data_IF_030178483572
#
_entry.id   IF_030178483572
#
_cell.length_a   1.000
_cell.length_b   1.000
_cell.length_c   1.000
_cell.angle_alpha   90.00
_cell.angle_beta   90.00
_cell.angle_gamma   90.00
#
_symmetry.space_group_name_H-M   'P 1'
#
loop_
_entity.id
_entity.type
_entity.pdbx_description
1 polymer ?
#
# COMPACT_ATOMS: atom_id res chain seq x y z
N UNK A 1 -25.64 -2.86 20.09
CA UNK A 1 -24.70 -3.31 18.64
C UNK A 1 -23.51 -4.01 18.66
N UNK A 2 -23.26 -5.10 17.81
CA UNK A 2 -22.30 -5.74 18.15
C UNK A 2 -20.64 -5.23 17.46
N UNK A 3 -19.78 -5.33 18.18
CA UNK A 3 -18.68 -4.22 18.18
C UNK A 3 -17.30 -5.22 17.48
N UNK A 4 -16.73 -5.15 16.37
CA UNK A 4 -15.76 -5.47 15.40
C UNK A 4 -14.81 -5.76 16.71
N UNK A 5 -14.05 -6.83 17.13
CA UNK A 5 -12.86 -6.93 17.90
C UNK A 5 -11.83 -6.17 17.09
N UNK A 6 -10.71 -5.57 17.77
CA UNK A 6 -9.31 -4.88 17.65
C UNK A 6 -8.64 -5.74 16.83
N UNK A 7 -8.67 -7.10 17.14
CA UNK A 7 -7.86 -8.37 16.76
C UNK A 7 -8.43 -8.25 15.56
N UNK A 8 -10.03 -8.35 14.81
CA UNK A 8 -9.91 -8.86 13.61
C UNK A 8 -9.73 -7.61 12.74
N UNK A 9 -9.49 -6.83 12.95
CA UNK A 9 -9.70 -5.30 12.71
C UNK A 9 -7.70 -5.42 12.09
N UNK A 10 -7.00 -5.68 12.88
CA UNK A 10 -5.52 -5.87 12.73
C UNK A 10 -5.01 -7.08 12.27
N UNK A 11 -5.96 -8.40 12.43
CA UNK A 11 -5.64 -9.42 11.41
C UNK A 11 -5.56 -8.76 9.83
N UNK A 12 -6.98 -8.18 9.37
CA UNK A 12 -7.77 -7.85 8.37
C UNK A 12 -6.71 -6.68 7.51
N UNK A 13 -6.14 -5.60 8.72
CA UNK A 13 -5.13 -4.63 7.94
C UNK A 13 -3.91 -5.32 7.62
N UNK A 14 -3.17 -6.30 8.02
CA UNK A 14 -2.15 -7.46 7.74
C UNK A 14 -2.29 -7.97 6.57
N UNK A 15 -3.62 -8.81 6.71
CA UNK A 15 -4.04 -9.35 5.34
C UNK A 15 -4.25 -8.35 4.30
N UNK A 16 -4.57 -6.95 4.16
CA UNK A 16 -4.18 -5.94 3.47
C UNK A 16 -2.76 -5.76 2.64
N UNK A 17 -2.11 -5.58 3.90
CA UNK A 17 -0.73 -5.02 3.57
C UNK A 17 -0.10 -6.61 2.51
N UNK A 18 0.14 -7.90 2.79
CA UNK A 18 0.14 -8.66 2.11
C UNK A 18 0.08 -8.88 0.38
N UNK A 19 -1.25 -8.78 0.67
CA UNK A 19 -2.52 -8.76 -0.79
C UNK A 19 -1.88 -7.62 -1.89
N UNK A 20 -1.54 -6.32 -1.19
CA UNK A 20 -0.28 -5.47 -1.80
C UNK A 20 1.04 -5.48 -1.89
N UNK A 21 1.25 -6.12 -1.26
CA UNK A 21 2.67 -6.60 -1.78
C UNK A 21 2.54 -7.56 -3.04
N UNK A 22 1.92 -8.81 -2.76
CA UNK A 22 2.06 -9.73 -3.55
C UNK A 22 1.50 -9.24 -5.13
N UNK A 23 0.53 -8.44 -5.35
CA UNK A 23 0.27 -7.56 -6.51
C UNK A 23 1.38 -6.91 -6.96
N UNK A 24 2.19 -5.89 -6.04
CA UNK A 24 2.90 -5.00 -6.21
C UNK A 24 4.29 -6.09 -6.66
N UNK A 25 4.49 -7.45 -6.21
CA UNK A 25 5.81 -7.62 -6.72
C UNK A 25 5.00 -8.59 -7.83
N UNK A 26 4.35 -9.60 -8.17
CA UNK A 26 4.02 -10.14 -9.71
C UNK A 26 3.79 -8.62 -10.53
N UNK A 27 3.15 -7.91 -10.65
CA UNK A 27 3.25 -6.71 -11.55
C UNK A 27 4.89 -6.43 -12.08
N UNK A 28 5.91 -6.36 -11.06
CA UNK A 28 7.09 -5.54 -11.12
C UNK A 28 8.07 -6.78 -11.41
N UNK A 29 7.97 -7.98 -11.31
CA UNK A 29 8.77 -8.73 -11.44
C UNK A 29 8.31 -10.00 -12.25
N UNK A 30 6.93 -10.15 -12.70
CA UNK A 30 6.43 -10.92 -13.68
C UNK A 30 5.83 -9.95 -14.87
N UNK A 31 4.51 -9.49 -14.62
CA UNK A 31 3.76 -8.93 -15.63
C UNK A 31 4.40 -8.00 -16.45
N UNK A 32 4.87 -6.89 -15.91
CA UNK A 32 5.36 -5.81 -17.07
C UNK A 32 6.73 -6.46 -17.58
N UNK A 33 7.70 -7.10 -16.60
CA UNK A 33 9.33 -7.77 -17.67
C UNK A 33 8.00 -8.67 -18.74
N UNK A 34 7.21 -9.17 -18.48
CA UNK A 34 6.79 -10.25 -19.71
C UNK A 34 6.97 -9.59 -20.57
N UNK A 35 5.85 -8.60 -20.81
CA UNK A 35 6.22 -7.09 -21.82
C UNK A 35 6.95 -6.90 -22.51
N UNK A 36 8.24 -6.53 -21.74
CA UNK A 36 9.73 -6.39 -21.92
C UNK A 36 10.68 -7.15 -22.28
N UNK A 37 10.13 -8.35 -22.52
CA UNK A 37 10.97 -9.21 -23.19
C UNK A 37 11.30 -9.13 -24.47
N UNK A 38 12.66 -8.95 -25.20
CA UNK A 38 13.08 -8.95 -26.34
C UNK A 38 12.35 -7.43 -27.09
N UNK A 39 12.20 -6.64 -25.88
CA UNK A 39 11.40 -4.76 -26.18
C UNK A 39 12.38 -4.68 -27.51
N UNK A 40 12.14 -4.03 -28.84
CA UNK A 40 12.54 -3.74 -29.60
C UNK A 40 13.40 -2.47 -29.25
N UNK A 41 14.59 -1.73 -30.33
CA UNK A 41 15.33 -0.76 -30.13
C UNK A 41 14.37 0.47 -30.76
N UNK A 42 14.17 1.77 -29.92
CA UNK A 42 13.67 2.80 -31.30
C UNK A 42 13.86 2.74 -32.32
N UNK A 43 14.66 3.00 -33.04
CA UNK A 43 14.75 2.76 -34.35
C UNK A 43 14.73 2.03 -35.19
N UNK A 44 14.06 0.34 -34.86
CA UNK A 44 14.04 -0.89 -35.36
C UNK A 44 12.47 -0.44 -36.00
N UNK A 45 11.26 -0.48 -36.81
CA UNK A 45 10.90 -1.13 -37.77
C UNK A 45 9.34 -1.23 -36.67
N UNK A 46 9.68 -2.08 -35.77
CA UNK A 46 9.01 -2.96 -34.88
C UNK A 46 8.66 -2.10 -33.71
N UNK A 47 9.60 -1.03 -33.75
CA UNK A 47 9.41 -0.12 -32.09
C UNK A 47 7.82 0.31 -31.94
N UNK A 48 7.25 0.88 -33.20
CA UNK A 48 5.98 1.18 -32.97
C UNK A 48 4.57 0.16 -32.82
N UNK A 49 4.78 -1.15 -33.13
CA UNK A 49 4.34 -1.70 -32.97
C UNK A 49 3.72 -2.39 -31.50
N UNK A 50 5.29 -2.53 -31.15
CA UNK A 50 5.54 -3.08 -29.80
C UNK A 50 5.07 -2.07 -28.31
N UNK A 51 4.92 -0.58 -28.47
CA UNK A 51 5.43 0.23 -28.00
C UNK A 51 3.41 0.11 -27.51
N UNK A 52 2.91 0.26 -28.94
CA UNK A 52 1.11 0.02 -29.14
C UNK A 52 0.87 -1.20 -28.04
N UNK A 53 1.35 -2.27 -28.54
CA UNK A 53 1.05 -3.29 -28.08
C UNK A 53 1.20 -3.64 -26.50
N UNK A 54 2.35 -2.86 -25.84
CA UNK A 54 2.39 -2.23 -24.60
C UNK A 54 1.19 -1.62 -24.21
N UNK A 55 0.84 -0.41 -24.88
CA UNK A 55 -0.31 0.33 -24.36
C UNK A 55 -1.65 0.13 -24.14
N UNK A 56 -1.70 -1.09 -25.21
CA UNK A 56 -2.40 -1.88 -25.27
C UNK A 56 -3.01 -2.83 -24.02
N UNK A 57 -1.88 -3.32 -23.51
CA UNK A 57 -1.97 -4.66 -22.26
C UNK A 57 -1.89 -3.51 -20.99
N UNK A 58 -1.53 -2.28 -21.22
CA UNK A 58 -1.16 -1.43 -19.81
C UNK A 58 -2.45 -1.13 -19.43
N UNK A 59 -3.92 -1.30 -19.60
CA UNK A 59 -4.84 -1.08 -18.44
C UNK A 59 -5.05 -2.38 -17.43
N UNK A 60 -4.59 -3.49 -18.11
CA UNK A 60 -4.61 -4.73 -17.36
C UNK A 60 -3.72 -4.66 -15.82
N UNK A 61 -2.81 -3.92 -16.40
CA UNK A 61 -1.95 -3.58 -14.73
C UNK A 61 -2.35 -2.75 -13.80
N UNK A 62 -2.97 -1.08 -14.69
CA UNK A 62 -2.94 -0.22 -13.74
C UNK A 62 -4.55 -0.58 -13.48
N UNK A 63 -5.74 -0.72 -14.31
CA UNK A 63 -7.14 -0.62 -13.51
C UNK A 63 -7.61 -1.46 -12.37
N UNK A 64 -6.74 -2.50 -12.04
CA UNK A 64 -7.20 -2.99 -10.74
C UNK A 64 -6.15 -1.87 -9.93
N UNK A 65 -4.95 -1.33 -9.82
CA UNK A 65 -4.49 -1.02 -9.00
C UNK A 65 -5.27 0.23 -8.85
N UNK A 66 -6.16 1.23 -9.32
CA UNK A 66 -6.64 2.13 -9.14
C UNK A 66 -8.03 1.75 -8.41
N UNK A 67 -9.00 0.80 -9.07
CA UNK A 67 -10.20 0.31 -8.64
C UNK A 67 -10.08 -0.58 -7.08
N UNK A 68 -9.03 -1.67 -7.06
CA UNK A 68 -9.09 -2.32 -6.08
C UNK A 68 -8.16 -1.89 -4.74
N UNK A 69 -6.48 -1.62 -5.53
CA UNK A 69 -5.40 -1.27 -4.54
C UNK A 69 -5.60 -0.14 -3.55
N UNK A 70 -5.98 0.68 -4.24
CA UNK A 70 -6.03 2.07 -3.28
C UNK A 70 -7.27 2.23 -2.46
N UNK A 71 -8.59 1.58 -2.69
CA UNK A 71 -9.70 0.85 -1.60
C UNK A 71 -8.33 0.40 -0.27
N UNK A 72 -7.85 -0.95 -0.59
CA UNK A 72 -7.33 -1.79 0.18
C UNK A 72 -6.58 -0.85 0.85
N UNK A 73 -5.31 0.11 -0.22
CA UNK A 73 -4.55 0.42 1.18
C UNK A 73 -5.21 2.19 2.05
N UNK A 74 -6.17 2.37 1.57
CA UNK A 74 -7.20 3.74 2.65
C UNK A 74 -7.11 2.39 3.75
N UNK A 75 -8.26 1.65 3.65
CA UNK A 75 -9.03 0.94 4.59
C UNK A 75 -7.46 0.58 5.29
N UNK A 76 -5.92 -0.02 4.89
CA UNK A 76 -4.70 -0.10 5.95
C UNK A 76 -4.59 1.23 6.11
N UNK A 77 -4.91 2.44 6.23
CA UNK A 77 -4.49 3.42 6.69
C UNK A 77 -5.17 3.52 8.11
N UNK A 78 -7.10 3.56 7.67
CA UNK A 78 -7.46 3.63 9.20
C UNK A 78 -7.70 2.56 9.54
N UNK A 79 -7.61 1.41 9.62
CA UNK A 79 -7.46 0.24 10.48
C UNK A 79 -6.50 0.34 11.15
N UNK A 80 -5.03 0.22 10.57
CA UNK A 80 -4.13 0.92 11.32
C UNK A 80 -3.80 1.75 11.89
N UNK A 81 -4.49 3.00 11.83
CA UNK A 81 -4.56 3.98 12.64
C UNK A 81 -5.79 3.78 13.96
N UNK A 82 -6.74 3.36 13.87
CA UNK A 82 -7.61 2.69 14.44
C UNK A 82 -6.80 1.59 15.61
N UNK A 83 -5.54 0.90 15.22
CA UNK A 83 -5.51 0.03 15.88
C UNK A 83 -4.26 0.61 17.06
N UNK A 84 -3.57 1.75 16.40
CA UNK A 84 -2.92 2.82 17.19
C UNK A 84 -3.73 3.51 18.28
N UNK A 85 -4.40 4.13 17.92
CA UNK A 85 -5.57 4.20 19.00
C UNK A 85 -6.06 3.41 19.90
N UNK A 86 -6.72 2.28 19.65
CA UNK A 86 -6.59 1.30 20.61
C UNK A 86 -5.28 0.69 21.45
N UNK A 87 -4.36 0.43 20.84
CA UNK A 87 -2.87 0.31 21.56
C UNK A 87 -2.84 1.78 22.75
N UNK A 88 -2.65 2.44 22.07
CA UNK A 88 -2.91 3.88 23.12
C UNK A 88 -3.40 4.31 24.56
N UNK A 89 -4.56 3.87 24.11
CA UNK A 89 -5.67 4.05 25.55
C UNK A 89 -5.46 2.69 26.34
N UNK A 90 -5.04 1.84 25.87
CA UNK A 90 -4.41 0.59 26.79
C UNK A 90 -2.76 1.23 27.31
N UNK A 91 -1.92 1.54 26.64
CA UNK A 91 -0.79 1.86 27.36
C UNK A 91 -0.77 3.42 28.07
N UNK A 92 -2.32 4.59 28.23
CA UNK A 92 -2.23 5.23 29.28
C UNK A 92 -2.99 4.92 30.43
N UNK A 93 -3.49 3.48 30.66
CA UNK A 93 -4.09 3.16 31.56
C UNK A 93 -3.27 2.16 32.46
N UNK A 94 -1.81 1.53 31.88
CA UNK A 94 -0.90 1.32 32.76
C UNK A 94 0.42 2.08 33.66
N UNK A 95 0.14 3.57 33.65
CA UNK A 95 0.86 3.81 33.69
C UNK A 95 -0.05 4.78 35.40
N UNK A 96 -0.53 4.22 36.54
CA UNK A 96 -0.37 4.78 37.54
C UNK A 96 -0.28 3.80 38.76
N UNK A 97 0.85 3.14 39.03
CA UNK A 97 1.21 3.47 40.49
C UNK A 97 1.73 4.21 40.88
N UNK A 98 1.46 4.98 42.08
CA UNK A 98 1.34 6.06 42.68
C UNK A 98 1.17 7.78 42.51
N UNK A 99 0.16 8.22 43.53
CA UNK A 99 0.25 9.50 43.45
C UNK A 99 -0.83 10.52 43.25
N UNK A 100 -2.20 10.52 43.60
CA UNK A 100 -2.71 12.04 43.64
C UNK A 100 -3.80 12.00 42.08
N UNK A 101 -5.31 12.07 42.62
CA UNK A 101 -6.33 12.08 42.08
C UNK A 101 -6.63 13.11 41.63
N UNK A 102 -6.14 13.75 40.01
CA UNK A 102 -6.79 15.21 39.61
C UNK A 102 -7.10 14.42 38.19
N UNK A 103 -8.30 13.56 38.07
CA UNK A 103 -8.59 13.49 36.23
C UNK A 103 -10.13 12.91 36.65
N UNK A 104 -11.04 13.92 36.65
CA UNK A 104 -12.54 13.27 36.74
C UNK A 104 -13.10 14.09 35.94
N UNK A 105 -12.87 14.38 34.48
CA UNK A 105 -13.63 14.82 33.08
C UNK A 105 -13.46 14.49 32.22
N UNK A 106 -12.37 13.42 31.72
CA UNK A 106 -13.26 12.27 30.50
C UNK A 106 -12.98 10.95 31.07
N UNK A 107 -14.04 10.25 31.30
CA UNK A 107 -14.44 9.18 32.11
C UNK A 107 -15.26 8.63 30.74
N UNK A 108 -14.65 8.23 29.63
CA UNK A 108 -15.43 7.79 28.53
C UNK A 108 -14.81 6.98 27.62
N UNK A 109 -13.59 7.16 27.94
CA UNK A 109 -12.09 6.12 27.45
C UNK A 109 -12.48 4.32 28.10
N UNK A 110 -13.36 3.92 27.63
CA UNK A 110 -13.38 2.52 27.40
C UNK A 110 -12.08 2.58 25.95
N UNK A 111 -11.31 2.13 26.63
CA UNK A 111 -9.84 1.18 25.76
C UNK A 111 -10.61 0.17 25.59
N UNK A 112 -10.17 -0.22 24.19
CA UNK A 112 -11.22 -1.87 23.16
C UNK A 112 -10.29 -2.22 23.97
N UNK A 113 -11.27 -3.67 24.39
CA UNK A 113 -10.46 -4.93 24.99
C UNK A 113 -9.31 -5.08 24.15
N UNK A 114 -8.16 -5.85 24.01
CA UNK A 114 -7.36 -6.60 23.97
C UNK A 114 -6.40 -6.65 23.04
N UNK A 115 -5.98 -5.42 22.64
CA UNK A 115 -4.91 -5.46 21.41
C UNK A 115 -3.72 -5.07 22.27
N UNK A 116 -3.00 -5.43 22.79
CA UNK A 116 -1.38 -5.39 22.99
C UNK A 116 -0.46 -5.27 22.23
N UNK A 117 0.44 -4.14 22.17
CA UNK A 117 1.55 -3.47 21.69
C UNK A 117 1.77 -2.55 21.62
N UNK A 118 2.91 -1.71 21.59
CA UNK A 118 3.21 0.26 20.91
C UNK A 118 2.50 0.53 19.81
N UNK A 119 1.53 1.35 20.25
CA UNK A 119 0.91 1.93 19.40
C UNK A 119 1.65 2.90 18.22
N UNK A 120 3.08 2.90 18.66
CA UNK A 120 3.66 3.57 17.73
C UNK A 120 4.00 2.60 16.25
N UNK A 121 4.41 1.42 16.44
CA UNK A 121 4.71 0.88 15.53
C UNK A 121 3.12 0.04 14.28
N UNK A 122 1.88 -0.02 14.99
CA UNK A 122 0.88 0.40 14.27
C UNK A 122 0.54 1.83 13.80
N UNK A 123 0.78 3.18 13.89
CA UNK A 123 0.79 4.52 13.23
C UNK A 123 2.12 4.53 12.24
N UNK A 124 2.89 3.62 12.27
CA UNK A 124 3.99 3.59 11.46
C UNK A 124 3.78 2.86 10.04
N UNK A 125 2.68 1.51 10.91
CA UNK A 125 1.76 0.90 9.51
C UNK A 125 0.63 1.53 8.64
N UNK A 126 0.14 2.40 9.05
CA UNK A 126 -0.93 3.39 8.95
C UNK A 126 0.38 4.55 8.07
N UNK A 127 1.03 5.15 8.14
CA UNK A 127 1.89 6.02 7.72
C UNK A 127 2.38 5.28 6.31
N UNK A 128 2.96 4.00 6.51
CA UNK A 128 3.49 3.56 4.84
C UNK A 128 1.84 3.04 3.87
N UNK A 129 1.27 2.99 4.57
CA UNK A 129 -0.31 2.75 3.64
C UNK A 129 -0.43 4.47 2.98
N UNK A 130 -0.64 5.52 3.72
CA UNK A 130 0.01 6.58 3.46
C UNK A 130 0.64 7.13 1.81
N UNK A 131 1.64 6.78 2.18
CA UNK A 131 2.75 7.21 1.36
C UNK A 131 2.66 6.01 0.14
N UNK A 132 2.23 4.48 0.77
CA UNK A 132 1.78 3.82 -0.67
C UNK A 132 0.32 5.02 -1.40
N UNK A 133 -0.72 5.21 -0.93
CA UNK A 133 -1.38 6.12 -1.84
C UNK A 133 -1.12 7.42 -2.42
N UNK A 134 -0.57 8.07 -1.50
CA UNK A 134 0.20 9.68 -2.30
C UNK A 134 1.09 9.07 -3.44
N UNK A 135 2.12 8.38 -3.30
CA UNK A 135 2.66 7.44 -4.28
C UNK A 135 2.49 7.12 -5.02
N UNK A 136 1.11 6.65 -5.54
CA UNK A 136 0.32 6.24 -6.08
C UNK A 136 -0.09 7.10 -7.26
N UNK A 137 -0.70 8.09 -6.35
CA UNK A 137 -1.43 9.35 -7.28
C UNK A 137 -0.69 10.12 -8.01
N UNK A 138 0.58 10.91 -7.08
CA UNK A 138 1.52 11.80 -7.57
C UNK A 138 2.75 10.80 -8.50
N UNK A 139 3.41 10.13 -8.32
CA UNK A 139 4.07 9.76 -9.05
C UNK A 139 3.60 8.58 -10.21
N UNK A 140 2.32 7.39 -9.84
CA UNK A 140 1.95 6.21 -10.35
C UNK A 140 1.09 6.86 -11.70
N UNK A 141 0.40 7.74 -11.44
CA UNK A 141 -0.66 7.95 -12.39
C UNK A 141 -0.16 9.29 -13.17
N UNK A 142 0.47 9.92 -13.67
CA UNK A 142 1.40 10.48 -14.83
C UNK A 142 1.62 9.34 -15.66
N UNK A 143 2.91 8.39 -14.95
CA UNK A 143 2.93 7.36 -15.97
C UNK A 143 2.11 6.14 -16.58
N UNK A 144 1.34 5.98 -15.60
CA UNK A 144 0.05 5.39 -16.42
C UNK A 144 -0.42 6.02 -17.30
N UNK A 145 -0.54 7.21 -17.22
CA UNK A 145 -1.49 7.91 -18.52
C UNK A 145 -0.40 7.97 -19.64
N UNK A 146 0.70 8.01 -19.45
CA UNK A 146 1.83 8.14 -20.23
C UNK A 146 1.70 6.67 -21.35
N UNK A 147 1.48 5.57 -20.37
CA UNK A 147 1.60 4.19 -21.23
C UNK A 147 0.53 4.13 -21.80
N UNK A 148 -0.69 4.09 -21.07
CA UNK A 148 -2.20 4.39 -21.58
C UNK A 148 -2.33 4.77 -23.12
N UNK A 149 -1.40 6.13 -22.78
CA UNK A 149 -1.80 6.75 -24.46
C UNK A 149 -0.80 6.09 -25.64
N UNK A 150 0.28 5.41 -25.06
CA UNK A 150 0.58 4.20 -26.24
C UNK A 150 -0.06 3.94 -26.77
N UNK A 151 -1.26 3.31 -26.27
CA UNK A 151 -2.69 2.94 -27.54
C UNK A 151 -2.44 3.10 -28.55
N UNK A 152 -2.72 4.72 -28.75
CA UNK A 152 -3.09 5.84 -29.70
C UNK A 152 -1.83 6.93 -29.75
N UNK A 153 -0.51 7.25 -29.95
CA UNK A 153 0.15 8.13 -29.63
C UNK A 153 -0.19 9.40 -30.19
N UNK A 154 -0.88 9.41 -31.75
CA UNK A 154 -0.93 10.27 -32.59
C UNK A 154 -1.97 11.25 -31.69
N UNK A 155 -2.85 10.62 -30.96
CA UNK A 155 -4.29 11.29 -30.21
C UNK A 155 -3.88 11.44 -29.14
N UNK A 156 -2.72 11.00 -28.45
CA UNK A 156 -2.35 11.23 -27.07
C UNK A 156 -1.11 12.19 -26.93
N UNK A 157 -0.73 12.52 -28.11
CA UNK A 157 0.83 12.83 -27.71
C UNK A 157 1.79 12.31 -27.21
N UNK A 158 1.96 11.03 -26.96
CA UNK A 158 2.77 10.09 -26.36
C UNK A 158 3.98 10.01 -26.99
N UNK A 159 5.01 10.33 -27.00
CA UNK A 159 5.85 9.91 -27.21
C UNK A 159 6.50 8.06 -27.15
N UNK A 160 6.42 7.37 -28.42
CA UNK A 160 6.39 6.36 -28.86
C UNK A 160 8.01 5.75 -28.80
N UNK A 161 8.71 6.13 -29.09
CA UNK A 161 10.34 5.98 -28.76
C UNK A 161 10.95 5.99 -27.31
N UNK A 162 9.47 6.40 -26.57
CA UNK A 162 9.92 6.43 -24.94
C UNK A 162 9.21 5.17 -24.13
N UNK A 163 8.58 4.28 -25.19
CA UNK A 163 8.24 3.57 -24.11
C UNK A 163 8.53 2.25 -23.71
N UNK A 164 9.72 1.86 -24.04
CA UNK A 164 10.72 1.03 -22.74
C UNK A 164 11.50 1.55 -21.55
N UNK A 165 11.29 2.79 -21.79
CA UNK A 165 11.86 4.01 -20.69
C UNK A 165 11.25 3.84 -19.63
N UNK A 166 9.60 4.33 -20.18
CA UNK A 166 7.91 4.22 -19.31
C UNK A 166 8.10 3.23 -18.52
N UNK A 167 8.02 2.03 -18.90
CA UNK A 167 8.02 0.70 -18.43
C UNK A 167 8.68 0.22 -17.63
N UNK A 168 10.43 0.57 -17.71
CA UNK A 168 11.21 0.31 -17.04
C UNK A 168 11.28 0.98 -15.62
N UNK A 169 10.99 2.73 -16.09
CA UNK A 169 10.81 3.50 -14.66
C UNK A 169 9.43 3.40 -13.24
N UNK A 170 8.70 2.58 -14.54
CA UNK A 170 7.48 2.21 -13.84
C UNK A 170 7.73 1.10 -12.68
N UNK A 171 8.57 -0.01 -13.50
CA UNK A 171 8.82 -0.79 -12.29
C UNK A 171 9.48 -0.47 -10.98
N UNK A 172 10.61 0.29 -11.64
CA UNK A 172 11.78 0.87 -10.46
C UNK A 172 10.83 1.82 -9.58
N UNK A 173 9.86 2.36 -10.02
CA UNK A 173 8.91 3.31 -8.97
C UNK A 173 7.74 2.55 -8.50
N UNK A 174 7.61 1.26 -8.91
CA UNK A 174 6.41 0.00 -8.16
C UNK A 174 6.96 -0.12 -6.72
N UNK A 175 8.31 -0.38 -6.74
CA UNK A 175 9.29 -0.92 -5.84
C UNK A 175 8.63 0.14 -4.85
N UNK A 176 8.53 0.96 -4.51
CA UNK A 176 7.89 1.50 -3.41
C UNK A 176 6.28 0.74 -2.98
N UNK A 177 5.40 0.36 -3.59
CA UNK A 177 5.01 -0.40 -3.51
C UNK A 177 5.05 -1.96 -3.23
N UNK A 178 6.64 -2.51 -2.91
CA UNK A 178 6.41 -3.30 -2.29
C UNK A 178 6.81 -3.14 -1.31
N UNK A 179 7.95 -2.11 -1.19
CA UNK A 179 8.72 -2.00 0.08
C UNK A 179 7.91 -1.44 1.63
N UNK A 180 6.65 -0.35 0.95
CA UNK A 180 5.46 0.11 2.13
C UNK A 180 4.72 -0.97 2.72
N UNK A 181 3.61 -1.93 1.98
CA UNK A 181 3.15 -2.59 2.49
C UNK A 181 3.59 -3.65 3.01
N UNK A 182 4.92 -4.46 3.01
CA UNK A 182 5.80 -5.08 3.48
C UNK A 182 6.27 -4.72 4.85
N UNK A 183 7.19 -3.55 4.76
CA UNK A 183 7.15 -3.12 5.64
C UNK A 183 5.73 -3.20 7.09
N UNK A 184 5.17 -2.21 6.45
CA UNK A 184 3.47 -2.51 7.08
C UNK A 184 3.25 -3.23 7.73
N UNK A 185 2.95 -4.49 7.09
CA UNK A 185 2.38 -5.93 7.55
C UNK A 185 3.47 -6.53 8.64
N UNK A 186 4.82 -6.25 8.02
CA UNK A 186 5.52 -6.92 8.97
C UNK A 186 5.95 -7.03 10.33
N UNK A 187 5.97 -5.84 10.47
CA UNK A 187 6.09 -4.75 11.78
C UNK A 187 4.56 -4.88 12.53
N UNK A 188 3.75 -4.57 11.76
CA UNK A 188 2.21 -5.26 12.26
C UNK A 188 2.35 -6.71 13.21
N UNK A 189 2.43 -7.57 12.00
CA UNK A 189 2.65 -8.95 12.23
C UNK A 189 3.40 -9.35 13.41
N UNK A 190 4.73 -8.85 13.26
CA UNK A 190 5.47 -8.97 14.22
C UNK A 190 5.43 -8.94 15.70
N UNK A 191 4.70 -7.65 15.85
CA UNK A 191 3.93 -7.39 17.05
C UNK A 191 2.98 -8.06 17.35
N UNK A 192 2.26 -7.88 16.85
CA UNK A 192 0.87 -9.22 16.88
C UNK A 192 1.54 -10.46 17.82
N UNK A 193 2.55 -10.70 16.87
CA UNK A 193 2.56 -12.16 17.29
C UNK A 193 3.53 -12.49 18.78
N UNK A 194 4.17 -11.20 19.04
CA UNK A 194 5.43 -10.90 20.08
C UNK A 194 4.27 -10.81 21.34
N UNK A 195 3.39 -10.27 21.16
CA UNK A 195 2.17 -9.68 22.28
C UNK A 195 1.38 -10.61 22.55
N UNK A 196 1.46 -11.76 21.73
CA UNK A 196 0.71 -13.39 22.13
C UNK A 196 1.74 -14.25 22.67
N UNK A 197 2.64 -14.04 23.19
CA UNK A 197 3.67 -15.09 23.41
C UNK A 197 4.11 -14.76 25.03
N UNK A 198 3.53 -13.26 25.29
CA UNK A 198 3.69 -12.57 26.34
C UNK A 198 3.01 -12.83 27.87
N UNK A 199 2.05 -13.61 27.42
CA UNK A 199 1.12 -14.11 28.83
C UNK A 199 1.19 -15.56 28.49
#
# INVERSE_FOLDING_TARGET
MPTVPTEAVVGTTIAFSFILLGNAVTQSFMGVPALLVDFPRPSSPEHAAAARHLGRQWPVFWNVGNVFFRPISTLGIFGYAYASWAARGASLGSSHGTGTSFSGLVSGSTAPLGLAGDWRLYALSAACHLVTVLHSALNMQPLNNKLDGLRSPKTSGVDESLAEYYARRWIKLNSVRVVMPFVAGSVALWQTLRSRTSL
#
